data_IF_869619698421
#
_entry.id   IF_869619698421
#
_cell.length_a   1.000
_cell.length_b   1.000
_cell.length_c   1.000
_cell.angle_alpha   90.00
_cell.angle_beta   90.00
_cell.angle_gamma   90.00
#
_symmetry.space_group_name_H-M   'P 1'
#
loop_
_entity.id
_entity.type
_entity.pdbx_description
1 polymer ?
#
# COMPACT_ATOMS: atom_id res chain seq x y z
N UNK A 1 12.21 49.11 -18.35
CA UNK A 1 11.16 50.21 -18.33
C UNK A 1 9.65 49.52 -19.22
N UNK A 2 8.37 49.14 -18.20
CA UNK A 2 7.50 48.63 -18.54
C UNK A 2 6.82 49.74 -19.68
N UNK A 3 6.81 49.15 -20.92
CA UNK A 3 5.53 50.59 -21.52
C UNK A 3 4.27 50.37 -21.11
N UNK A 4 3.09 51.54 -21.18
CA UNK A 4 1.75 51.19 -21.16
C UNK A 4 0.78 50.24 -21.97
N UNK A 5 1.53 49.99 -22.67
CA UNK A 5 0.77 48.35 -23.49
C UNK A 5 1.10 47.23 -22.72
N UNK A 6 2.25 47.09 -22.17
CA UNK A 6 2.76 45.82 -21.60
C UNK A 6 2.23 45.31 -20.10
N UNK A 7 1.85 46.84 -19.63
CA UNK A 7 1.32 47.23 -18.21
C UNK A 7 -0.21 46.76 -18.57
N UNK A 8 -1.10 47.18 -19.77
CA UNK A 8 -2.33 46.69 -19.87
C UNK A 8 -2.30 45.25 -20.40
N UNK A 9 -1.44 44.69 -21.31
CA UNK A 9 -1.42 43.34 -21.15
C UNK A 9 -1.41 42.47 -20.30
N UNK A 10 -0.45 42.68 -19.59
CA UNK A 10 -0.63 42.26 -17.91
C UNK A 10 -1.62 41.96 -17.50
N UNK A 11 -2.29 43.03 -17.14
CA UNK A 11 -3.59 43.58 -16.76
C UNK A 11 -4.90 42.68 -17.07
N UNK A 12 -5.02 42.81 -18.46
CA UNK A 12 -5.78 41.81 -18.85
C UNK A 12 -5.45 40.11 -18.83
N UNK A 13 -4.32 39.48 -18.90
CA UNK A 13 -4.40 38.13 -18.64
C UNK A 13 -4.36 38.10 -17.55
N UNK A 14 -4.39 39.02 -16.48
CA UNK A 14 -4.33 38.40 -14.79
C UNK A 14 -6.46 38.21 -14.69
N UNK A 15 -6.92 39.38 -15.05
CA UNK A 15 -8.59 39.42 -15.41
C UNK A 15 -8.99 37.86 -15.72
N UNK A 16 -8.17 37.67 -17.05
CA UNK A 16 -8.53 36.27 -18.14
C UNK A 16 -8.58 35.34 -17.11
N UNK A 17 -7.56 35.08 -16.55
CA UNK A 17 -7.22 34.09 -15.52
C UNK A 17 -7.90 33.92 -14.28
N UNK A 18 -8.45 35.03 -13.92
CA UNK A 18 -9.38 34.86 -12.81
C UNK A 18 -10.52 34.17 -13.22
N UNK A 19 -10.93 34.69 -14.45
CA UNK A 19 -12.44 34.33 -15.11
C UNK A 19 -12.31 32.56 -15.39
N UNK A 20 -11.34 32.52 -16.20
CA UNK A 20 -11.25 30.86 -16.17
C UNK A 20 -11.44 30.29 -14.64
N UNK A 21 -10.43 30.51 -14.16
CA UNK A 21 -10.88 30.21 -12.45
C UNK A 21 -11.86 30.20 -11.70
N UNK A 22 -12.51 31.38 -11.68
CA UNK A 22 -13.83 31.09 -11.41
C UNK A 22 -14.94 30.72 -12.59
N UNK A 23 -14.43 30.57 -13.48
CA UNK A 23 -15.46 29.46 -14.19
C UNK A 23 -15.67 28.12 -14.44
N UNK A 24 -13.91 27.19 -13.89
CA UNK A 24 -14.03 25.88 -13.16
C UNK A 24 -14.52 26.11 -11.81
N UNK A 25 -14.76 27.02 -11.17
CA UNK A 25 -15.11 26.57 -9.62
C UNK A 25 -16.58 26.65 -9.47
N UNK A 26 -17.40 27.26 -10.62
CA UNK A 26 -19.05 27.54 -11.20
C UNK A 26 -19.13 26.30 -11.82
N UNK A 27 -18.60 25.63 -12.76
CA UNK A 27 -18.80 24.58 -13.71
C UNK A 27 -18.60 23.55 -13.10
N UNK A 28 -18.08 23.53 -12.39
CA UNK A 28 -17.01 21.52 -12.01
C UNK A 28 -16.84 22.13 -10.47
N UNK A 29 -16.76 23.01 -9.62
CA UNK A 29 -16.62 22.79 -8.77
C UNK A 29 -14.94 22.87 -8.08
N UNK A 30 -14.14 22.98 -9.20
CA UNK A 30 -12.64 23.10 -9.08
C UNK A 30 -11.94 24.01 -8.51
N UNK A 31 -11.35 24.26 -7.50
CA UNK A 31 -10.50 25.37 -6.94
C UNK A 31 -8.98 25.33 -7.65
N UNK A 32 -8.97 25.43 -8.56
CA UNK A 32 -7.46 26.20 -9.38
C UNK A 32 -7.25 27.84 -9.53
N UNK A 33 -6.40 27.87 -8.69
CA UNK A 33 -5.49 28.72 -8.52
C UNK A 33 -5.62 30.35 -9.85
N UNK A 34 -6.19 30.99 -10.33
CA UNK A 34 -5.87 31.92 -11.25
C UNK A 34 -3.78 31.72 -11.67
N UNK A 35 -3.11 31.79 -11.10
CA UNK A 35 -1.45 31.27 -11.03
C UNK A 35 -1.25 29.75 -12.30
N UNK A 36 -2.02 29.50 -11.77
CA UNK A 36 -2.09 28.13 -12.44
C UNK A 36 -3.41 27.28 -13.19
N UNK A 37 -4.19 28.00 -13.61
CA UNK A 37 -5.19 28.29 -15.09
C UNK A 37 -3.92 27.82 -16.01
N UNK A 38 -4.20 26.86 -17.24
CA UNK A 38 -3.46 26.51 -18.50
C UNK A 38 -4.58 26.41 -19.37
N UNK A 39 -4.79 27.40 -20.54
CA UNK A 39 -5.18 26.99 -21.64
C UNK A 39 -5.37 25.80 -22.20
N UNK A 40 -4.51 25.21 -22.37
CA UNK A 40 -3.48 23.84 -22.41
C UNK A 40 -3.64 22.90 -21.44
N UNK A 41 -4.44 22.43 -20.45
CA UNK A 41 -4.68 21.49 -19.41
C UNK A 41 -3.73 20.30 -20.12
N UNK A 42 -2.95 19.72 -19.07
CA UNK A 42 -1.99 18.31 -19.02
C UNK A 42 -3.12 16.65 -18.81
N UNK A 43 -2.53 15.85 -19.58
CA UNK A 43 -3.17 14.77 -18.75
C UNK A 43 -3.54 14.76 -17.09
N UNK A 44 -2.31 15.29 -16.31
CA UNK A 44 -2.62 15.46 -14.93
C UNK A 44 -3.55 16.49 -14.13
N UNK A 45 -3.93 16.84 -15.35
CA UNK A 45 -5.02 18.37 -14.56
C UNK A 45 -6.36 17.77 -14.66
N UNK A 46 -7.60 17.91 -13.25
CA UNK A 46 -9.28 17.36 -13.34
C UNK A 46 -10.05 18.59 -14.41
N UNK A 47 -9.34 19.24 -15.42
CA UNK A 47 -10.26 19.79 -16.22
C UNK A 47 -9.40 19.73 -17.85
N UNK A 48 -10.55 20.01 -18.73
CA UNK A 48 -9.92 20.02 -19.54
C UNK A 48 -11.18 21.08 -20.68
N UNK A 49 -10.93 22.23 -21.39
CA UNK A 49 -11.70 23.05 -22.12
C UNK A 49 -12.11 22.46 -23.19
N UNK A 50 -13.69 22.70 -23.75
CA UNK A 50 -14.14 22.69 -24.75
C UNK A 50 -14.61 23.42 -25.66
N UNK A 51 -14.69 24.11 -26.96
CA UNK A 51 -15.23 25.34 -27.10
C UNK A 51 -15.62 25.29 -28.78
N UNK A 52 -16.45 25.88 -29.29
CA UNK A 52 -16.80 26.16 -30.82
C UNK A 52 -15.93 26.26 -31.57
N UNK A 53 -16.14 25.99 -32.83
CA UNK A 53 -14.96 26.19 -33.79
C UNK A 53 -14.39 27.40 -34.16
N UNK A 54 -15.28 28.06 -33.88
CA UNK A 54 -15.02 29.47 -33.75
C UNK A 54 -14.86 30.45 -33.17
N UNK A 55 -13.67 29.38 -31.72
CA UNK A 55 -13.13 29.59 -31.01
C UNK A 55 -11.91 29.12 -30.89
N UNK A 56 -11.86 28.00 -31.88
CA UNK A 56 -10.43 26.97 -31.58
C UNK A 56 -9.07 27.89 -32.02
N UNK A 57 -9.13 29.02 -32.53
CA UNK A 57 -8.10 29.92 -32.57
C UNK A 57 -7.88 30.07 -31.23
N UNK A 58 -8.95 30.73 -30.57
CA UNK A 58 -7.72 31.24 -29.07
C UNK A 58 -6.81 30.31 -28.65
N UNK A 59 -7.24 28.48 -28.64
CA UNK A 59 -6.12 27.18 -28.10
C UNK A 59 -4.97 27.37 -29.29
N UNK A 60 -4.40 27.68 -29.88
CA UNK A 60 -3.46 27.57 -30.57
C UNK A 60 -2.40 28.37 -29.66
N UNK A 61 -2.52 28.78 -28.64
CA UNK A 61 -0.91 29.48 -27.90
C UNK A 61 -1.23 29.54 -26.08
N UNK A 62 0.12 29.16 -25.56
CA UNK A 62 -0.02 29.54 -23.91
C UNK A 62 -0.79 31.08 -23.67
N UNK A 63 -1.30 31.04 -22.31
CA UNK A 63 -1.92 32.04 -22.10
C UNK A 63 -0.75 33.39 -21.71
N UNK A 64 0.63 33.22 -21.81
CA UNK A 64 1.36 34.39 -21.94
C UNK A 64 2.00 34.40 -23.13
N UNK A 65 1.47 34.13 -24.22
CA UNK A 65 1.98 34.52 -25.48
C UNK A 65 0.79 34.93 -26.36
N UNK A 66 -0.93 34.91 -25.58
CA UNK A 66 -1.70 35.37 -26.80
C UNK A 66 -2.02 37.30 -26.36
N UNK A 67 -2.38 38.03 -27.15
CA UNK A 67 -2.63 39.58 -27.40
C UNK A 67 -3.42 39.73 -26.47
N UNK A 68 -3.69 40.95 -26.46
CA UNK A 68 -4.62 42.08 -25.32
C UNK A 68 -6.02 41.32 -25.84
N UNK A 69 -6.32 41.40 -26.88
CA UNK A 69 -7.24 41.05 -27.95
C UNK A 69 -8.10 39.76 -27.61
N UNK A 70 -6.72 38.88 -27.62
CA UNK A 70 -7.30 37.11 -27.15
C UNK A 70 -7.70 37.00 -25.58
N UNK A 71 -7.50 37.95 -24.75
CA UNK A 71 -7.89 37.38 -23.36
C UNK A 71 -9.14 38.42 -23.42
N UNK A 72 -9.60 39.22 -24.01
CA UNK A 72 -10.92 39.99 -24.14
C UNK A 72 -11.86 38.78 -25.07
N UNK A 73 -11.30 38.09 -26.00
CA UNK A 73 -12.36 36.85 -26.76
C UNK A 73 -12.53 35.83 -25.80
N UNK A 74 -11.21 35.40 -25.09
CA UNK A 74 -11.66 34.49 -24.29
C UNK A 74 -12.74 34.63 -23.28
N UNK A 75 -13.37 36.26 -22.71
CA UNK A 75 -13.66 36.52 -21.70
C UNK A 75 -15.15 36.48 -22.02
N UNK A 76 -15.46 37.15 -23.54
CA UNK A 76 -16.69 37.33 -24.15
C UNK A 76 -17.16 35.53 -24.23
N UNK A 77 -16.59 34.76 -24.55
CA UNK A 77 -16.51 33.77 -25.15
C UNK A 77 -17.00 32.95 -24.03
N UNK A 78 -16.16 32.85 -22.93
CA UNK A 78 -16.69 32.42 -21.85
C UNK A 78 -18.13 33.10 -21.26
N UNK A 79 -18.25 33.98 -21.09
CA UNK A 79 -19.85 34.62 -21.01
C UNK A 79 -20.92 33.82 -22.01
N UNK A 80 -20.70 34.13 -23.39
CA UNK A 80 -21.57 33.67 -24.33
C UNK A 80 -21.49 31.82 -24.14
N UNK A 81 -20.96 31.39 -23.41
CA UNK A 81 -20.79 29.82 -23.14
C UNK A 81 -20.39 29.19 -24.97
N UNK A 82 -19.78 30.20 -25.62
CA UNK A 82 -18.70 29.54 -26.95
C UNK A 82 -17.65 28.75 -26.35
N UNK A 83 -16.61 28.86 -24.62
CA UNK A 83 -16.17 28.07 -24.34
C UNK A 83 -16.71 27.38 -22.95
N UNK A 84 -16.59 26.39 -22.97
CA UNK A 84 -16.82 25.54 -21.64
C UNK A 84 -15.64 24.76 -20.66
N UNK A 85 -15.50 24.01 -19.78
CA UNK A 85 -14.56 23.12 -18.71
C UNK A 85 -15.94 21.74 -18.97
N UNK A 86 -15.11 20.57 -19.20
CA UNK A 86 -15.43 19.97 -18.71
C UNK A 86 -14.74 18.44 -17.39
N UNK A 87 -14.87 17.77 -17.23
CA UNK A 87 -14.22 17.20 -16.36
C UNK A 87 -12.84 16.04 -17.38
N UNK A 88 -11.84 16.02 -16.54
CA UNK A 88 -10.84 15.51 -17.63
C UNK A 88 -11.24 13.70 -17.09
N UNK A 89 -12.05 13.12 -17.87
CA UNK A 89 -11.92 11.97 -17.23
C UNK A 89 -10.86 10.72 -17.69
N UNK A 90 -10.28 10.83 -18.93
CA UNK A 90 -8.80 10.34 -18.77
C UNK A 90 -7.91 9.50 -17.56
N UNK A 91 -7.78 10.57 -16.83
CA UNK A 91 -7.33 9.73 -15.58
C UNK A 91 -7.60 9.03 -14.61
N UNK A 92 -9.82 9.30 -14.23
CA UNK A 92 -10.07 8.49 -14.29
C UNK A 92 -9.90 7.04 -14.46
N UNK A 93 -10.14 6.58 -15.91
CA UNK A 93 -10.18 5.52 -16.18
C UNK A 93 -8.76 4.63 -16.46
N UNK A 94 -7.77 5.58 -16.52
CA UNK A 94 -6.31 5.27 -16.51
C UNK A 94 -6.26 4.44 -14.89
N UNK A 95 -6.73 5.18 -14.17
CA UNK A 95 -6.40 5.07 -12.23
C UNK A 95 -7.51 3.82 -11.94
N UNK A 96 -8.81 3.79 -12.85
CA UNK A 96 -9.35 2.66 -12.39
C UNK A 96 -8.72 1.32 -13.25
N UNK A 97 -8.20 1.27 -14.36
CA UNK A 97 -7.81 0.48 -14.51
C UNK A 97 -6.42 -0.25 -13.87
N UNK A 98 -5.39 0.36 -13.81
CA UNK A 98 -4.68 0.01 -12.70
C UNK A 98 -5.01 -0.46 -11.84
N UNK A 99 -5.83 0.38 -11.11
CA UNK A 99 -6.61 -0.68 -9.33
C UNK A 99 -7.20 -1.53 -9.76
N UNK A 100 -8.19 -2.09 -10.44
CA UNK A 100 -8.30 -2.90 -11.16
C UNK A 100 -7.31 -4.29 -11.12
N UNK A 101 -6.32 -4.01 -11.67
CA UNK A 101 -5.43 -4.84 -12.00
C UNK A 101 -4.69 -5.44 -10.81
N UNK A 102 -4.58 -4.28 -9.29
CA UNK A 102 -3.58 -4.93 -8.76
C UNK A 102 -4.64 -5.45 -7.71
N UNK A 103 -5.53 -5.34 -7.51
CA UNK A 103 -6.83 -6.36 -6.77
C UNK A 103 -6.69 -7.14 -7.32
N UNK A 104 -6.55 -7.30 -8.37
CA UNK A 104 -6.45 -8.92 -9.20
C UNK A 104 -5.50 -9.87 -8.50
N UNK A 105 -4.52 -8.86 -8.64
CA UNK A 105 -2.83 -9.69 -7.93
C UNK A 105 -2.83 -9.57 -6.87
N UNK A 106 -3.74 -8.75 -5.47
CA UNK A 106 -3.46 -8.97 -4.17
C UNK A 106 -4.66 -9.92 -3.64
N UNK A 107 -5.90 -10.23 -5.32
CA UNK A 107 -6.47 -11.40 -4.62
C UNK A 107 -5.63 -12.68 -5.06
N UNK A 108 -5.21 -12.67 -5.53
CA UNK A 108 -4.40 -14.02 -5.99
C UNK A 108 -3.18 -14.26 -5.13
N UNK A 109 -2.48 -13.31 -4.53
CA UNK A 109 -1.58 -13.61 -3.66
C UNK A 109 -2.07 -13.69 -2.13
N UNK A 110 -3.54 -13.79 -1.87
CA UNK A 110 -4.21 -14.01 -0.88
C UNK A 110 -4.63 -15.15 -0.79
N UNK A 111 -5.25 -15.82 -1.72
CA UNK A 111 -5.51 -16.67 -1.90
C UNK A 111 -4.41 -18.31 -1.82
N UNK A 112 -3.29 -17.56 -2.39
CA UNK A 112 -2.21 -18.18 -1.99
C UNK A 112 -1.36 -18.54 -0.70
N UNK A 113 -1.82 -17.76 -0.06
CA UNK A 113 -1.57 -17.22 1.35
C UNK A 113 -2.36 -18.12 2.34
N UNK A 114 -3.56 -17.96 2.11
CA UNK A 114 -4.81 -18.70 2.51
C UNK A 114 -4.28 -20.46 2.76
N UNK A 115 -4.50 -20.57 1.23
CA UNK A 115 -3.76 -22.02 1.27
C UNK A 115 -2.43 -22.43 2.01
N UNK A 116 -1.53 -21.61 1.94
CA UNK A 116 -0.24 -21.96 2.65
C UNK A 116 -0.55 -22.14 4.23
N UNK A 117 -1.00 -21.18 4.59
CA UNK A 117 -1.36 -21.29 6.15
C UNK A 117 -1.90 -21.93 6.26
N UNK A 118 -3.15 -23.21 5.81
CA UNK A 118 -3.48 -23.95 5.90
C UNK A 118 -3.10 -25.19 6.24
N UNK A 119 -1.65 -24.91 5.34
CA UNK A 119 -1.29 -26.41 5.41
C UNK A 119 -0.04 -26.23 6.66
N UNK A 120 0.24 -24.96 6.89
CA UNK A 120 1.26 -24.83 7.85
C UNK A 120 0.52 -25.16 9.32
N UNK A 121 -0.77 -24.76 9.33
CA UNK A 121 -1.71 -24.65 10.72
C UNK A 121 -1.89 -26.09 10.60
N UNK A 122 -1.69 -27.42 9.31
CA UNK A 122 -2.02 -28.88 9.93
C UNK A 122 -0.41 -29.42 10.41
N UNK A 123 1.14 -28.92 9.52
CA UNK A 123 1.64 -29.47 9.96
C UNK A 123 2.20 -28.67 11.53
N UNK A 124 2.00 -27.98 11.93
CA UNK A 124 2.29 -27.30 13.21
C UNK A 124 1.31 -28.45 14.11
N UNK A 125 -0.17 -29.08 14.22
CA UNK A 125 -0.79 -29.41 14.92
C UNK A 125 0.04 -30.97 14.87
N UNK A 126 0.26 -31.41 13.67
CA UNK A 126 0.93 -32.65 13.73
C UNK A 126 2.28 -32.59 14.84
N UNK A 127 3.29 -32.02 14.75
CA UNK A 127 4.40 -31.33 14.92
C UNK A 127 4.05 -31.37 16.84
N UNK A 128 3.35 -30.83 17.11
CA UNK A 128 2.59 -30.65 18.82
C UNK A 128 2.31 -32.15 19.07
N UNK A 129 1.27 -32.26 18.33
CA UNK A 129 1.08 -34.13 19.06
C UNK A 129 2.23 -34.94 19.28
N UNK A 130 3.41 -34.77 18.33
CA UNK A 130 4.71 -35.67 18.00
C UNK A 130 5.31 -35.00 19.53
N UNK A 131 5.75 -33.91 19.76
CA UNK A 131 6.25 -33.22 20.64
C UNK A 131 5.95 -34.11 22.06
N UNK A 132 4.88 -33.75 21.91
CA UNK A 132 3.68 -34.51 23.42
C UNK A 132 4.02 -35.98 23.48
N UNK A 133 3.63 -36.83 22.62
CA UNK A 133 4.19 -38.34 22.68
C UNK A 133 5.92 -38.48 23.17
N UNK A 134 6.94 -37.11 22.21
CA UNK A 134 7.95 -37.92 22.62
C UNK A 134 8.42 -37.63 24.17
N UNK A 135 8.09 -36.66 25.04
CA UNK A 135 7.75 -35.86 26.15
C UNK A 135 7.42 -36.97 27.33
N UNK A 136 6.24 -37.39 27.04
CA UNK A 136 5.80 -38.87 27.65
C UNK A 136 6.67 -40.03 27.77
N UNK A 137 6.94 -40.22 26.40
CA UNK A 137 8.25 -41.56 26.40
C UNK A 137 9.64 -40.97 26.96
N UNK A 138 9.98 -39.57 27.15
CA UNK A 138 11.05 -39.33 28.17
C UNK A 138 10.60 -39.21 29.53
N UNK A 139 9.63 -38.67 29.80
CA UNK A 139 9.29 -38.97 31.06
C UNK A 139 8.82 -40.22 31.53
N UNK A 140 8.35 -41.33 30.96
CA UNK A 140 8.59 -42.95 31.04
C UNK A 140 9.48 -43.50 31.36
N UNK A 141 10.78 -43.35 30.33
CA UNK A 141 12.32 -43.87 30.38
C UNK A 141 12.87 -43.02 31.62
N UNK A 142 12.94 -42.11 31.90
CA UNK A 142 13.31 -41.58 33.17
C UNK A 142 12.73 -42.09 34.42
N UNK A 143 11.43 -42.49 34.44
CA UNK A 143 11.35 -42.86 36.15
C UNK A 143 11.61 -44.44 35.78
N UNK A 144 11.48 -45.27 35.05
CA UNK A 144 11.80 -46.68 34.49
C UNK A 144 13.65 -46.77 34.58
N UNK A 145 14.02 -45.64 34.30
CA UNK A 145 15.87 -45.65 34.43
C UNK A 145 15.96 -45.57 35.91
N UNK A 146 15.38 -44.54 36.83
CA UNK A 146 15.35 -44.38 37.92
C UNK A 146 15.12 -45.55 38.81
N UNK A 147 14.21 -46.35 38.35
CA UNK A 147 13.50 -47.63 39.61
C UNK A 147 14.82 -48.51 39.12
N UNK A 148 15.56 -48.59 38.03
CA UNK A 148 16.35 -49.77 38.07
C UNK A 148 17.77 -49.33 38.46
N UNK A 149 18.04 -48.26 38.48
CA UNK A 149 19.21 -47.35 39.42
C UNK A 149 19.10 -47.85 41.10
N UNK A 150 17.53 -47.46 41.24
CA UNK A 150 17.33 -47.94 42.78
C UNK A 150 17.54 -49.56 43.28
N UNK A 151 17.13 -50.54 42.20
CA UNK A 151 17.38 -51.78 42.60
C UNK A 151 19.12 -52.01 41.91
N UNK A 152 19.40 -51.37 41.25
CA UNK A 152 21.11 -51.84 41.36
C UNK A 152 21.60 -51.20 42.49
N UNK A 153 21.50 -50.40 42.76
CA UNK A 153 21.98 -50.14 44.27
C UNK A 153 21.87 -50.74 45.45
N UNK A 154 20.61 -51.14 45.71
CA UNK A 154 20.01 -52.19 46.56
C UNK A 154 20.68 -53.64 46.49
N UNK A 155 21.09 -54.04 45.20
CA UNK A 155 21.74 -55.39 45.13
C UNK A 155 23.17 -54.85 45.31
N UNK A 156 23.83 -54.08 44.79
CA UNK A 156 25.00 -53.85 45.40
C UNK A 156 25.01 -53.56 46.88
N UNK A 157 24.49 -53.32 48.06
CA UNK A 157 24.18 -53.17 49.24
C UNK A 157 24.12 -54.61 49.60
N UNK A 158 23.39 -55.51 49.26
CA UNK A 158 23.63 -56.53 49.39
C UNK A 158 24.62 -57.40 49.58
N UNK A 159 25.07 -57.67 48.33
CA UNK A 159 26.40 -58.16 48.12
C UNK A 159 27.09 -58.01 48.96
N UNK A 160 27.64 -56.37 49.24
CA UNK A 160 28.29 -56.06 50.18
C UNK A 160 28.55 -56.40 51.94
N UNK A 161 27.02 -56.51 52.25
CA UNK A 161 27.12 -57.02 53.68
C UNK A 161 27.13 -58.69 53.35
N UNK A 162 26.89 -59.30 52.21
CA UNK A 162 27.55 -60.68 52.35
C UNK A 162 29.00 -60.52 51.81
N UNK A 163 29.30 -60.11 51.38
CA UNK A 163 30.46 -60.20 51.21
C UNK A 163 31.67 -59.96 52.91
N UNK A 164 30.70 -59.00 53.64
CA UNK A 164 31.38 -58.87 55.17
C UNK A 164 31.39 -59.82 55.94
N UNK A 165 29.93 -60.46 55.68
CA UNK A 165 29.45 -61.23 56.55
C UNK A 165 30.34 -62.56 56.56
N UNK A 166 30.76 -63.44 55.41
CA UNK A 166 31.70 -63.34 54.85
C UNK A 166 33.46 -63.97 55.20
N UNK A 167 33.70 -62.65 55.34
CA UNK A 167 35.02 -62.33 55.88
C UNK A 167 35.54 -62.24 57.06
N UNK A 168 33.81 -61.95 58.14
CA UNK A 168 33.87 -62.03 59.66
C UNK A 168 33.60 -63.65 60.69
N UNK A 169 33.15 -63.94 59.28
CA UNK A 169 33.09 -65.59 59.66
C UNK A 169 34.70 -66.67 59.04
N UNK A 170 35.65 -65.98 58.59
CA UNK A 170 36.79 -66.58 58.42
C UNK A 170 37.55 -67.03 59.79
N UNK A 171 38.32 -68.20 60.37
CA UNK A 171 38.63 -68.04 61.40
C UNK A 171 40.17 -67.78 61.58
N UNK A 172 40.16 -66.86 62.27
CA UNK A 172 41.48 -66.03 62.70
C UNK A 172 42.61 -67.31 62.86
N UNK A 173 43.70 -67.60 61.90
CA UNK A 173 44.37 -68.58 62.42
C UNK A 173 45.85 -68.14 63.12
#
# INVERSE_FOLDING_TARGET
>A
MSTPANKKRASERLKCRKELSNHLKNTLSLLVPPSEIRLHPQAGDEYMWQCNNNCKHLFSKNLSDLSTNNYIEIYSALENGDIWAVENNITANEMQGKQAQEVGRLREEYEKLKLEHFHLQKKNKQLTMLLLLHNRRSDWLGQSLAKAEIQSRTLAGILEQLKQGLNNNLPHA
#
